data_IF_425608669859
#
_entry.id   IF_425608669859
#
_cell.length_a   1.000
_cell.length_b   1.000
_cell.length_c   1.000
_cell.angle_alpha   90.00
_cell.angle_beta   90.00
_cell.angle_gamma   90.00
#
_symmetry.space_group_name_H-M   'P 1'
#
loop_
_entity.id
_entity.type
_entity.pdbx_description
1 polymer ?
#
# COMPACT_ATOMS: atom_id res chain seq x y z
N UNK A 1 -3.43 -3.17 31.11
CA UNK A 1 -2.61 -2.83 29.46
C UNK A 1 -3.45 -4.22 28.74
N UNK A 2 -4.43 -4.85 28.89
CA UNK A 2 -4.40 -6.05 28.63
C UNK A 2 -5.39 -6.37 27.32
N UNK A 3 -6.16 -5.17 27.16
CA UNK A 3 -7.02 -5.03 25.61
C UNK A 3 -6.61 -4.73 24.29
N UNK A 4 -5.03 -4.65 24.52
CA UNK A 4 -4.42 -4.40 23.14
C UNK A 4 -3.87 -5.75 22.70
N UNK A 5 -3.44 -6.65 23.79
CA UNK A 5 -2.91 -8.12 23.18
C UNK A 5 -3.56 -8.97 22.98
N UNK A 6 -5.19 -8.84 23.80
CA UNK A 6 -6.31 -9.31 23.24
C UNK A 6 -6.89 -9.00 21.63
N UNK A 7 -6.70 -7.63 21.62
CA UNK A 7 -7.50 -7.59 20.18
C UNK A 7 -6.03 -7.64 19.18
N UNK A 8 -4.75 -7.60 20.13
CA UNK A 8 -3.96 -8.21 18.75
C UNK A 8 -3.43 -9.84 18.48
N UNK A 9 -4.33 -10.56 19.55
CA UNK A 9 -4.35 -12.14 19.49
C UNK A 9 -5.74 -12.47 17.86
N UNK A 10 -6.95 -11.95 18.29
CA UNK A 10 -8.31 -11.38 17.75
C UNK A 10 -7.72 -11.69 16.16
N UNK A 11 -7.07 -10.11 15.96
CA UNK A 11 -6.70 -9.80 14.64
C UNK A 11 -5.06 -11.07 14.34
N UNK A 12 -4.84 -11.34 14.49
CA UNK A 12 -3.92 -12.38 14.14
C UNK A 12 -4.61 -13.77 13.85
N UNK A 13 -5.67 -14.11 14.53
CA UNK A 13 -6.71 -15.66 14.44
C UNK A 13 -7.33 -14.90 13.05
N UNK A 14 -8.01 -13.77 12.85
CA UNK A 14 -8.85 -13.88 11.84
C UNK A 14 -8.03 -13.48 10.81
N UNK A 15 -6.93 -13.09 10.61
CA UNK A 15 -5.72 -13.24 9.45
C UNK A 15 -5.61 -14.62 9.31
N UNK A 16 -5.54 -15.49 10.35
CA UNK A 16 -4.70 -17.00 9.88
C UNK A 16 -5.66 -17.74 9.44
N UNK A 17 -7.02 -17.68 9.97
CA UNK A 17 -8.22 -17.80 9.05
C UNK A 17 -8.20 -17.33 7.68
N UNK A 18 -8.37 -16.39 7.24
CA UNK A 18 -8.22 -15.51 5.98
C UNK A 18 -6.92 -16.50 5.00
N UNK A 19 -5.85 -16.87 5.42
CA UNK A 19 -4.58 -17.30 5.01
C UNK A 19 -4.95 -18.86 4.21
N UNK A 20 -5.55 -19.63 5.41
CA UNK A 20 -6.14 -21.00 5.65
C UNK A 20 -6.98 -20.89 4.14
N UNK A 21 -8.20 -20.43 4.29
CA UNK A 21 -9.50 -20.22 2.94
C UNK A 21 -8.16 -19.88 1.91
N UNK A 22 -7.37 -18.65 1.93
CA UNK A 22 -6.69 -18.60 0.79
C UNK A 22 -5.90 -19.77 0.04
N UNK A 23 -5.06 -20.40 1.27
CA UNK A 23 -4.16 -21.86 0.85
C UNK A 23 -4.68 -23.40 -0.19
N UNK A 24 -6.40 -23.17 0.61
CA UNK A 24 -7.99 -23.99 0.10
C UNK A 24 -7.95 -23.56 -1.42
N UNK A 25 -7.71 -22.48 -1.41
CA UNK A 25 -8.32 -21.65 -3.15
C UNK A 25 -6.98 -21.99 -4.31
N UNK A 26 -5.84 -21.93 -3.63
CA UNK A 26 -4.77 -21.72 -4.73
C UNK A 26 -4.37 -23.38 -4.74
N UNK A 27 -4.17 -24.02 -3.73
CA UNK A 27 -4.34 -25.78 -4.07
C UNK A 27 -4.89 -25.82 -5.58
N UNK A 28 -6.09 -25.27 -5.47
CA UNK A 28 -7.12 -25.38 -6.58
C UNK A 28 -6.80 -24.79 -7.94
N UNK A 29 -6.28 -23.71 -7.66
CA UNK A 29 -6.27 -22.91 -8.85
C UNK A 29 -4.46 -23.16 -9.53
N UNK A 30 -4.10 -23.26 -9.07
CA UNK A 30 -2.46 -23.63 -9.28
C UNK A 30 -2.14 -24.78 -10.12
N UNK A 31 -3.05 -25.85 -10.44
CA UNK A 31 -3.34 -26.67 -11.53
C UNK A 31 -3.48 -26.13 -13.04
N UNK A 32 -3.99 -24.98 -13.19
CA UNK A 32 -4.74 -24.56 -14.26
C UNK A 32 -3.52 -23.50 -15.18
N UNK A 33 -2.72 -22.41 -14.56
CA UNK A 33 -2.28 -21.77 -14.69
C UNK A 33 -0.78 -21.51 -15.05
N UNK A 34 0.30 -22.79 -15.18
CA UNK A 34 1.11 -23.13 -15.51
C UNK A 34 1.84 -23.16 -16.54
N UNK A 35 0.93 -23.49 -17.89
CA UNK A 35 1.20 -23.70 -19.46
C UNK A 35 1.16 -21.97 -20.11
N UNK A 36 1.13 -21.17 -19.67
CA UNK A 36 0.82 -20.05 -20.74
C UNK A 36 2.40 -18.90 -20.40
N UNK A 37 2.95 -19.18 -19.49
CA UNK A 37 4.02 -18.16 -18.95
C UNK A 37 5.64 -18.36 -20.08
N UNK A 38 5.54 -19.33 -20.87
CA UNK A 38 6.98 -19.56 -21.29
C UNK A 38 7.53 -19.10 -22.53
N UNK A 39 6.24 -18.39 -23.46
CA UNK A 39 6.38 -17.73 -24.69
C UNK A 39 6.34 -16.56 -24.55
N UNK A 40 6.52 -15.74 -23.63
CA UNK A 40 6.53 -14.26 -23.55
C UNK A 40 7.85 -14.09 -23.51
N UNK A 41 8.68 -14.42 -22.86
CA UNK A 41 10.07 -14.17 -22.71
C UNK A 41 10.93 -14.17 -23.34
N UNK A 42 10.90 -15.05 -24.96
CA UNK A 42 11.52 -15.38 -25.90
C UNK A 42 11.69 -13.79 -26.82
N UNK A 43 10.62 -13.30 -26.86
CA UNK A 43 10.65 -12.17 -28.01
C UNK A 43 11.42 -10.76 -27.32
N UNK A 44 11.83 -10.64 -26.30
CA UNK A 44 11.94 -9.11 -25.51
C UNK A 44 13.50 -9.21 -25.78
N UNK A 45 14.13 -10.03 -25.75
CA UNK A 45 16.00 -10.06 -25.92
C UNK A 45 16.39 -10.07 -27.01
N UNK A 46 15.90 -10.13 -28.12
CA UNK A 46 16.30 -9.77 -29.45
C UNK A 46 16.30 -8.05 -30.33
N UNK A 47 16.04 -7.33 -29.33
CA UNK A 47 16.04 -6.38 -30.02
C UNK A 47 16.57 -4.78 -29.77
N UNK A 48 17.33 -5.11 -28.81
CA UNK A 48 18.40 -4.13 -29.14
C UNK A 48 20.16 -4.17 -28.70
N UNK A 49 20.38 -3.53 -29.59
CA UNK A 49 21.52 -3.65 -30.40
C UNK A 49 21.58 -2.89 -31.26
N UNK A 50 23.40 -2.04 -30.98
CA UNK A 50 23.70 -0.65 -31.88
C UNK A 50 23.14 0.31 -31.50
N UNK A 51 23.57 1.53 -31.51
CA UNK A 51 25.01 2.33 -31.68
C UNK A 51 25.11 3.25 -30.70
N UNK A 52 26.35 3.92 -30.08
CA UNK A 52 27.12 4.69 -30.69
C UNK A 52 26.79 5.76 -30.22
N UNK A 53 27.96 6.69 -29.54
CA UNK A 53 28.45 8.35 -29.87
C UNK A 53 28.87 9.48 -28.93
N UNK A 54 29.86 9.52 -28.81
CA UNK A 54 30.47 10.47 -27.14
C UNK A 54 29.98 11.95 -28.03
N UNK A 55 29.93 12.84 -26.99
CA UNK A 55 31.17 14.02 -27.07
C UNK A 55 30.66 15.25 -26.09
N UNK A 56 31.82 16.10 -25.53
CA UNK A 56 31.65 16.97 -24.49
C UNK A 56 31.07 18.43 -24.66
N UNK A 57 30.15 18.53 -24.06
CA UNK A 57 30.11 20.59 -23.87
C UNK A 57 29.83 20.84 -22.84
N UNK A 58 30.93 21.36 -22.55
CA UNK A 58 31.49 22.53 -21.27
C UNK A 58 30.70 24.27 -21.52
N UNK A 59 29.07 24.14 -20.54
CA UNK A 59 28.78 25.49 -20.53
C UNK A 59 28.69 25.72 -19.02
N UNK A 60 29.37 26.81 -18.61
CA UNK A 60 29.14 27.01 -16.80
C UNK A 60 27.41 27.82 -17.23
N UNK A 61 26.36 27.66 -15.90
CA UNK A 61 25.67 28.38 -15.47
C UNK A 61 25.75 29.05 -14.18
N UNK A 62 25.75 30.27 -14.29
CA UNK A 62 25.54 31.58 -13.02
C UNK A 62 24.74 30.65 -11.72
N UNK A 63 25.66 30.51 -10.75
CA UNK A 63 24.05 30.49 -9.55
C UNK A 63 23.90 31.63 -8.98
N UNK A 64 22.51 32.44 -9.38
CA UNK A 64 21.33 32.94 -8.17
C UNK A 64 21.37 32.64 -7.07
N UNK A 65 22.03 33.35 -6.14
CA UNK A 65 21.58 32.72 -5.18
C UNK A 65 20.65 33.40 -4.09
N UNK A 66 19.32 32.55 -5.04
CA UNK A 66 17.83 32.95 -4.20
C UNK A 66 17.26 32.17 -2.42
N UNK A 67 17.27 33.52 -2.11
CA UNK A 67 17.70 33.26 -0.41
C UNK A 67 16.45 32.23 0.18
N UNK A 68 17.04 30.34 0.59
CA UNK A 68 16.20 29.78 1.30
C UNK A 68 15.52 30.58 2.64
N UNK A 69 14.61 31.39 2.45
CA UNK A 69 13.42 31.09 3.81
C UNK A 69 13.49 30.00 4.51
N UNK A 70 14.54 29.71 5.43
CA UNK A 70 14.60 28.44 6.18
C UNK A 70 12.67 28.14 6.93
N UNK A 71 11.75 27.83 5.83
CA UNK A 71 10.60 27.39 6.39
C UNK A 71 11.17 25.94 7.84
N UNK A 72 10.68 26.24 9.01
CA UNK A 72 10.69 25.28 10.15
C UNK A 72 10.70 23.73 9.75
N UNK A 73 11.34 23.19 8.98
CA UNK A 73 11.15 21.73 9.07
C UNK A 73 10.50 21.40 10.38
N UNK A 74 9.43 20.92 10.48
CA UNK A 74 9.32 20.94 11.78
C UNK A 74 9.22 19.00 11.49
N UNK A 75 10.26 18.40 12.22
CA UNK A 75 11.17 17.61 12.41
C UNK A 75 9.94 16.63 12.35
N UNK A 76 9.64 15.62 11.42
CA UNK A 76 8.68 14.47 11.45
C UNK A 76 9.12 13.66 12.53
N UNK A 77 8.56 13.43 13.39
CA UNK A 77 9.04 12.43 14.87
C UNK A 77 9.59 11.35 13.79
N UNK A 78 10.49 10.90 13.88
CA UNK A 78 11.22 9.79 12.88
C UNK A 78 10.47 8.48 13.82
N UNK A 79 9.45 8.00 13.32
CA UNK A 79 8.59 6.74 13.87
C UNK A 79 9.64 5.70 13.38
N UNK A 80 9.78 4.60 13.96
CA UNK A 80 9.89 3.48 13.71
C UNK A 80 8.90 3.15 12.54
N UNK A 81 9.17 1.59 12.61
CA UNK A 81 8.67 0.90 10.97
C UNK A 81 7.46 0.79 11.81
N UNK A 82 7.80 -0.11 12.96
CA UNK A 82 6.49 -0.96 13.67
C UNK A 82 5.44 0.82 14.14
N UNK A 83 6.04 1.43 14.39
CA UNK A 83 5.03 2.23 15.16
C UNK A 83 4.40 2.86 13.87
N UNK A 84 4.76 3.09 12.69
CA UNK A 84 4.62 3.81 11.30
C UNK A 84 3.15 3.11 10.88
N UNK A 85 3.66 0.90 10.97
CA UNK A 85 2.42 0.38 10.34
C UNK A 85 1.28 0.79 11.84
N UNK A 86 1.35 0.63 12.99
CA UNK A 86 0.60 0.64 13.93
C UNK A 86 -0.09 2.08 13.64
N UNK A 87 0.72 2.82 13.24
CA UNK A 87 -0.14 4.37 13.37
C UNK A 87 -1.29 4.43 12.07
N UNK A 88 -0.63 3.47 11.09
CA UNK A 88 -1.63 3.80 9.98
C UNK A 88 -2.97 2.77 9.88
N UNK A 89 -2.67 1.55 10.57
CA UNK A 89 -3.38 0.99 11.35
C UNK A 89 -4.53 1.47 12.49
N UNK A 90 -4.61 2.35 13.36
CA UNK A 90 -4.97 3.37 13.61
C UNK A 90 -5.89 4.20 13.10
N UNK A 91 -5.20 5.14 12.00
CA UNK A 91 -5.64 6.10 11.37
C UNK A 91 -6.92 4.96 10.20
N UNK A 92 -7.07 4.43 9.61
CA UNK A 92 -7.48 3.25 8.80
C UNK A 92 -8.95 3.07 9.94
N UNK A 93 -8.72 2.33 10.98
CA UNK A 93 -9.93 1.43 11.89
C UNK A 93 -10.54 3.33 12.43
N UNK A 94 -9.66 4.46 13.36
CA UNK A 94 -10.80 5.18 13.63
C UNK A 94 -11.20 6.40 12.66
N UNK A 95 -10.46 7.24 11.48
CA UNK A 95 -10.85 7.90 10.94
C UNK A 95 -11.41 7.23 9.78
N UNK A 96 -11.53 6.28 9.24
CA UNK A 96 -12.15 5.69 7.60
C UNK A 96 -13.01 4.43 8.02
N UNK A 97 -12.99 4.19 8.88
CA UNK A 97 -13.82 2.18 8.85
C UNK A 97 -14.85 2.72 8.64
N UNK A 98 -14.97 3.47 9.94
CA UNK A 98 -16.92 3.93 9.72
C UNK A 98 -17.51 4.68 8.44
N UNK A 99 -16.37 5.46 8.32
CA UNK A 99 -17.33 6.39 7.44
C UNK A 99 -17.66 5.55 5.69
N UNK A 100 -16.42 4.79 5.49
CA UNK A 100 -16.31 3.89 4.68
C UNK A 100 -17.40 2.53 4.39
N UNK A 101 -17.71 2.38 5.62
CA UNK A 101 -18.88 1.65 5.82
C UNK A 101 -20.41 2.35 5.37
N UNK A 102 -20.51 3.06 6.10
CA UNK A 102 -21.93 3.96 6.03
C UNK A 102 -21.65 4.20 4.41
N UNK A 103 -20.59 5.11 3.66
CA UNK A 103 -20.69 5.45 2.36
C UNK A 103 -21.30 3.73 1.45
N UNK A 104 -20.30 2.80 1.62
CA UNK A 104 -20.87 1.59 1.04
C UNK A 104 -22.28 1.15 1.09
N UNK A 105 -22.73 1.23 2.24
CA UNK A 105 -24.15 0.81 2.46
C UNK A 105 -25.27 1.73 1.88
N UNK A 106 -24.51 2.99 1.86
CA UNK A 106 -25.56 4.08 1.16
C UNK A 106 -25.74 4.58 0.26
N UNK A 107 -24.42 4.27 -0.73
CA UNK A 107 -23.67 5.03 -1.73
C UNK A 107 -25.18 4.75 -3.03
N UNK A 108 -25.24 6.57 -3.63
CA UNK A 108 -26.08 7.02 -4.27
C UNK A 108 -25.40 7.00 -6.13
N UNK A 109 -24.93 6.47 -7.02
CA UNK A 109 -24.18 7.29 -7.93
C UNK A 109 -24.49 8.51 -8.53
N UNK A 110 -25.89 8.92 -8.07
CA UNK A 110 -26.64 9.75 -8.91
C UNK A 110 -26.24 11.21 -7.86
N UNK A 111 -25.53 11.01 -6.26
CA UNK A 111 -25.43 11.96 -5.38
C UNK A 111 -24.02 12.14 -6.04
N UNK A 112 -24.08 13.94 -5.90
CA UNK A 112 -22.44 14.60 -6.03
C UNK A 112 -21.66 14.28 -4.91
N UNK A 113 -22.25 14.60 -3.60
CA UNK A 113 -21.57 14.49 -2.58
C UNK A 113 -21.06 13.44 -2.25
N UNK A 114 -21.82 12.17 -2.45
CA UNK A 114 -21.72 10.52 -2.13
C UNK A 114 -20.13 10.25 -3.51
N UNK A 115 -20.41 10.78 -4.77
CA UNK A 115 -19.06 10.54 -5.51
C UNK A 115 -17.93 10.89 -5.16
N UNK A 116 -18.18 12.33 -4.90
CA UNK A 116 -16.75 12.91 -3.66
C UNK A 116 -16.27 12.52 -2.54
N UNK A 117 -17.42 12.15 -1.51
CA UNK A 117 -16.78 11.10 -0.25
C UNK A 117 -16.17 9.82 -1.15
N UNK A 118 -16.83 9.33 -1.78
CA UNK A 118 -15.47 7.58 -2.51
C UNK A 118 -14.29 8.09 -3.08
N UNK A 119 -14.25 9.07 -3.76
CA UNK A 119 -13.07 10.00 -4.24
C UNK A 119 -11.83 10.18 -3.08
N UNK A 120 -12.60 11.22 -2.23
CA UNK A 120 -12.11 11.50 -0.60
C UNK A 120 -11.27 9.76 0.02
N UNK A 121 -12.33 8.75 0.21
CA UNK A 121 -11.80 7.78 1.13
C UNK A 121 -10.79 6.88 -0.33
N UNK A 122 -11.35 7.06 -1.24
CA UNK A 122 -10.00 6.31 -2.48
C UNK A 122 -8.10 6.76 -2.23
N UNK A 123 -8.70 8.40 -2.28
CA UNK A 123 -6.87 8.80 -2.46
C UNK A 123 -6.42 9.06 -0.89
N UNK A 124 -7.67 9.21 0.39
CA UNK A 124 -6.90 8.46 1.81
C UNK A 124 -6.65 7.09 1.74
N UNK A 125 -7.02 5.92 1.93
CA UNK A 125 -6.41 4.63 1.58
C UNK A 125 -5.47 4.32 0.57
N UNK A 126 -5.32 5.05 -0.10
CA UNK A 126 -4.15 4.95 -1.30
C UNK A 126 -2.81 5.62 -0.56
N UNK A 127 -2.91 6.96 0.51
CA UNK A 127 -1.96 7.73 1.06
C UNK A 127 -1.57 6.79 2.36
N UNK A 128 -2.41 5.97 2.79
CA UNK A 128 -2.05 4.62 3.61
C UNK A 128 -1.25 3.57 2.92
N UNK A 129 -1.67 3.58 1.98
CA UNK A 129 -0.77 2.50 1.47
C UNK A 129 0.67 2.77 1.01
N UNK A 130 1.10 3.87 0.33
CA UNK A 130 2.11 4.76 0.20
C UNK A 130 2.97 4.95 1.85
N UNK A 131 2.27 5.01 2.91
CA UNK A 131 2.84 5.25 4.05
C UNK A 131 3.67 3.49 4.46
N UNK A 132 2.56 2.55 4.47
CA UNK A 132 3.16 1.19 4.63
C UNK A 132 3.98 0.85 3.58
N UNK A 133 3.73 1.14 2.19
CA UNK A 133 4.96 0.72 1.28
C UNK A 133 6.62 1.24 1.52
N UNK A 134 6.47 2.40 1.95
CA UNK A 134 8.09 2.98 2.60
C UNK A 134 8.39 2.61 3.83
N UNK A 135 7.88 1.46 4.62
CA UNK A 135 8.33 1.40 5.71
C UNK A 135 9.50 -0.07 5.53
N UNK A 136 10.64 0.41 5.54
CA UNK A 136 11.67 -0.61 5.15
C UNK A 136 12.58 -1.36 6.46
N UNK A 137 12.52 -2.74 6.24
CA UNK A 137 12.38 -3.57 7.42
C UNK A 137 13.94 -4.27 7.61
N UNK A 138 14.89 -3.13 6.74
CA UNK A 138 16.16 -3.82 6.45
C UNK A 138 16.75 -3.89 7.59
N UNK A 139 16.75 -2.71 9.28
CA UNK A 139 17.34 -3.04 10.39
C UNK A 139 16.52 -4.19 11.28
N UNK A 140 15.37 -4.24 11.15
CA UNK A 140 15.07 -5.47 12.04
C UNK A 140 15.53 -7.23 11.75
N UNK A 141 15.91 -7.89 12.35
CA UNK A 141 16.28 -8.99 12.32
C UNK A 141 15.84 -9.97 13.33
N UNK A 142 15.80 -11.67 12.71
CA UNK A 142 14.86 -12.73 13.09
C UNK A 142 13.81 -12.70 13.69
N UNK A 143 12.61 -13.10 14.77
CA UNK A 143 11.07 -13.33 14.65
C UNK A 143 10.40 -12.03 14.72
N UNK A 144 11.10 -10.80 14.90
CA UNK A 144 10.58 -9.36 15.26
C UNK A 144 10.18 -9.24 13.63
N UNK A 145 11.32 -9.35 12.85
CA UNK A 145 10.90 -8.96 11.20
C UNK A 145 9.94 -9.39 10.60
N UNK A 146 9.79 -10.82 10.93
CA UNK A 146 8.47 -11.59 10.61
C UNK A 146 7.70 -11.20 10.99
N UNK A 147 7.07 -11.29 12.26
CA UNK A 147 5.96 -10.72 12.81
C UNK A 147 5.58 -8.90 12.25
N UNK A 148 6.68 -8.01 12.46
CA UNK A 148 6.20 -6.72 11.63
C UNK A 148 6.03 -6.67 9.92
N UNK A 149 6.54 -7.77 9.05
CA UNK A 149 5.97 -7.95 7.61
C UNK A 149 4.85 -8.17 7.64
N UNK A 150 4.48 -9.17 8.69
CA UNK A 150 2.96 -10.15 8.94
C UNK A 150 1.88 -8.89 9.13
N UNK A 151 2.56 -8.06 10.02
CA UNK A 151 1.51 -7.06 10.57
C UNK A 151 1.40 -6.00 9.39
N UNK A 152 2.43 -5.83 8.43
CA UNK A 152 2.45 -4.23 7.16
C UNK A 152 1.79 -5.69 6.23
N UNK A 153 1.97 -6.71 5.89
CA UNK A 153 1.26 -7.37 4.82
C UNK A 153 -0.01 -7.80 5.03
N UNK A 154 -0.84 -7.60 6.59
CA UNK A 154 -2.39 -7.68 6.53
C UNK A 154 -3.00 -6.63 6.47
N UNK A 155 -2.53 -5.51 6.97
CA UNK A 155 -2.48 -3.90 6.96
C UNK A 155 -2.74 -3.44 5.25
N UNK A 156 -2.09 -3.93 4.39
CA UNK A 156 -1.94 -3.37 3.18
C UNK A 156 -2.89 -4.27 2.45
N UNK A 157 -2.99 -5.81 2.97
CA UNK A 157 -4.43 -6.86 2.17
C UNK A 157 -6.00 -5.94 2.63
N UNK A 158 -5.93 -5.20 3.83
CA UNK A 158 -6.91 -5.36 4.80
C UNK A 158 -7.56 -3.75 3.72
N UNK A 159 -6.90 -2.70 3.85
CA UNK A 159 -7.09 -1.86 2.88
C UNK A 159 -7.25 -1.30 1.18
N UNK A 160 -6.69 -2.76 0.71
CA UNK A 160 -6.53 -2.84 -0.32
C UNK A 160 -8.04 -4.07 -0.53
N UNK A 161 -8.71 -4.33 0.08
CA UNK A 161 -9.86 -4.91 0.19
C UNK A 161 -10.65 -4.05 0.14
N UNK A 162 -11.00 -2.97 0.86
CA UNK A 162 -11.75 -1.82 1.64
C UNK A 162 -11.78 -0.85 -0.39
N UNK A 163 -10.49 -1.02 -0.54
CA UNK A 163 -10.44 0.05 -2.18
C UNK A 163 -11.32 -0.76 -3.05
N UNK A 164 -10.77 -2.17 -2.95
CA UNK A 164 -11.97 -3.07 -4.32
C UNK A 164 -13.45 -2.79 -4.26
N UNK A 165 -13.93 -2.71 -2.64
CA UNK A 165 -15.11 -2.51 -2.86
C UNK A 165 -15.75 -0.80 -3.02
N UNK A 166 -14.87 0.18 -2.94
CA UNK A 166 -15.31 0.92 -3.27
C UNK A 166 -15.32 1.41 -5.24
N UNK A 167 -13.49 0.86 -5.45
CA UNK A 167 -13.92 0.54 -7.10
C UNK A 167 -15.12 -0.21 -7.58
N UNK A 168 -15.71 -1.48 -6.80
CA UNK A 168 -16.99 -1.52 -6.96
C UNK A 168 -18.55 -0.86 -7.29
N UNK A 169 -18.03 0.06 -6.72
CA UNK A 169 -19.52 1.20 -6.52
C UNK A 169 -19.40 2.25 -7.94
N UNK A 170 -17.95 2.28 -8.54
CA UNK A 170 -18.01 3.05 -9.89
C UNK A 170 -18.81 2.49 -11.10
N UNK A 171 -18.61 0.99 -11.20
CA UNK A 171 -19.27 0.30 -12.07
C UNK A 171 -20.76 0.05 -12.20
N UNK A 172 -21.96 0.82 -11.87
CA UNK A 172 -23.15 0.73 -12.28
C UNK A 172 -23.72 2.24 -13.16
#
# INVERSE_FOLDING_TARGET
MDKLQEYAETVLADVKSIHSVEDALQSLTVRVTGMLFVTALAVWISSRSTTGGSSSGKKKSKKKSKGRTKGKVVKKKVMTEEETIKDVINRFEKEYEQGLTKLLENFDPSSETMQYERNYYNEMLLHLLLDLDGVHLGNLEGDKKEEVRLQRKAAIKKIQLELKKLDKLEKK
#
